data_IF_154087385624
#
_entry.id   IF_154087385624
#
_cell.length_a   1.000
_cell.length_b   1.000
_cell.length_c   1.000
_cell.angle_alpha   90.00
_cell.angle_beta   90.00
_cell.angle_gamma   90.00
#
_symmetry.space_group_name_H-M   'P 1'
#
loop_
_entity.id
_entity.type
_entity.pdbx_description
1 polymer ?
#
# COMPACT_ATOMS: atom_id res chain seq x y z
N UNK A 1 -1.59 22.15 -21.52
CA UNK A 1 -0.58 21.76 -20.98
C UNK A 1 -0.18 20.15 -20.84
N UNK A 2 1.04 19.72 -21.61
CA UNK A 2 0.70 18.06 -20.90
C UNK A 2 1.20 17.68 -19.70
N UNK A 3 0.50 17.25 -18.82
CA UNK A 3 0.75 16.50 -17.92
C UNK A 3 2.03 16.16 -17.31
N UNK A 4 3.00 16.27 -16.31
CA UNK A 4 4.15 15.98 -16.61
C UNK A 4 4.25 14.13 -15.53
N UNK A 5 4.44 13.54 -15.71
CA UNK A 5 4.32 11.66 -15.26
C UNK A 5 5.38 11.78 -14.03
N UNK A 6 6.36 12.33 -14.23
CA UNK A 6 7.20 11.90 -13.08
C UNK A 6 6.79 13.25 -11.73
N UNK A 7 6.86 14.02 -11.88
CA UNK A 7 5.44 14.88 -10.96
C UNK A 7 4.92 14.04 -10.34
N UNK A 8 3.47 13.95 -11.26
CA UNK A 8 2.80 13.03 -10.96
C UNK A 8 2.80 11.66 -9.91
N UNK A 9 3.77 11.28 -10.38
CA UNK A 9 3.82 9.53 -9.81
C UNK A 9 4.92 10.29 -8.04
N UNK A 10 5.97 11.11 -8.39
CA UNK A 10 6.16 11.37 -7.38
C UNK A 10 5.70 11.93 -6.47
N UNK A 11 4.67 13.13 -6.33
CA UNK A 11 4.07 13.71 -5.25
C UNK A 11 2.91 12.95 -5.13
N UNK A 12 2.41 11.90 -5.87
CA UNK A 12 1.23 11.11 -5.35
C UNK A 12 2.12 10.09 -4.37
N UNK A 13 3.12 9.07 -4.74
CA UNK A 13 4.09 8.13 -3.78
C UNK A 13 4.62 8.83 -2.48
N UNK A 14 4.71 9.99 -2.77
CA UNK A 14 5.33 10.94 -1.43
C UNK A 14 4.30 11.56 -0.66
N UNK A 15 3.08 11.40 -1.04
CA UNK A 15 1.74 11.39 -0.17
C UNK A 15 1.39 10.36 0.53
N UNK A 16 1.37 9.65 -0.23
CA UNK A 16 0.82 8.06 0.17
C UNK A 16 2.09 7.43 1.21
N UNK A 17 3.61 7.53 0.99
CA UNK A 17 4.17 7.16 1.94
C UNK A 17 4.08 8.34 3.23
N UNK A 18 4.07 9.63 3.40
CA UNK A 18 3.61 10.44 4.16
C UNK A 18 2.66 9.76 4.94
N UNK A 19 0.94 9.50 4.62
CA UNK A 19 -0.04 8.89 5.03
C UNK A 19 0.18 8.22 5.73
N UNK A 20 0.82 6.79 5.20
CA UNK A 20 1.05 5.63 5.62
C UNK A 20 1.82 5.79 6.90
N UNK A 21 2.83 6.39 6.74
CA UNK A 21 3.82 6.68 8.04
C UNK A 21 3.23 7.51 8.93
N UNK A 22 2.89 8.97 8.69
CA UNK A 22 2.44 9.46 9.51
C UNK A 22 0.93 9.72 10.05
N UNK A 23 0.02 9.30 9.77
CA UNK A 23 -1.33 9.64 9.83
C UNK A 23 -2.30 7.77 10.11
N UNK A 24 -1.83 6.83 8.92
CA UNK A 24 -2.69 5.43 9.60
C UNK A 24 -1.77 4.74 9.88
N UNK A 25 -0.50 5.09 10.20
CA UNK A 25 0.34 3.72 10.54
C UNK A 25 0.14 3.60 12.33
N UNK A 26 -0.59 4.07 13.34
CA UNK A 26 -1.01 3.64 14.53
C UNK A 26 -2.26 2.22 14.24
N UNK A 27 -2.67 3.10 13.43
CA UNK A 27 -4.54 2.05 12.42
C UNK A 27 -3.69 0.94 12.13
N UNK A 28 -3.16 0.92 11.20
CA UNK A 28 -2.47 -0.66 10.11
C UNK A 28 -1.92 -1.37 11.43
N UNK A 29 -1.17 -1.20 12.02
CA UNK A 29 -0.35 -1.88 13.37
C UNK A 29 -1.58 -2.46 14.34
N UNK A 30 -2.46 -1.41 14.55
CA UNK A 30 -3.28 -2.19 15.39
C UNK A 30 -4.06 -3.47 14.88
N UNK A 31 -4.71 -2.87 13.83
CA UNK A 31 -5.50 -4.14 13.10
C UNK A 31 -4.46 -5.20 12.66
N UNK A 32 -3.51 -4.91 11.94
CA UNK A 32 -2.57 -6.37 11.87
C UNK A 32 -2.57 -7.19 13.36
N UNK A 33 -2.23 -6.48 14.19
CA UNK A 33 -1.95 -7.06 15.35
C UNK A 33 -3.29 -7.47 15.96
N UNK A 34 -4.31 -7.19 15.68
CA UNK A 34 -6.06 -7.77 16.11
C UNK A 34 -6.36 -8.88 14.98
N UNK A 35 -6.26 -8.62 14.11
CA UNK A 35 -5.91 -9.86 12.85
C UNK A 35 -5.32 -10.79 13.10
N UNK A 36 -4.27 -10.64 13.71
CA UNK A 36 -3.10 -11.74 13.95
C UNK A 36 -2.15 -12.84 12.73
N UNK A 37 -2.07 -13.69 13.04
CA UNK A 37 -1.16 -14.43 11.92
C UNK A 37 -2.34 -15.28 11.35
N UNK A 38 -2.34 -15.66 10.09
CA UNK A 38 -3.08 -16.55 9.95
C UNK A 38 -2.98 -18.47 10.39
N UNK A 39 -4.36 -18.78 11.53
CA UNK A 39 -4.36 -19.90 11.37
C UNK A 39 -5.07 -20.86 10.77
N UNK A 40 -4.87 -22.43 10.61
CA UNK A 40 -5.03 -23.69 10.50
C UNK A 40 -5.37 -24.56 11.50
N UNK A 41 -6.61 -24.43 12.20
CA UNK A 41 -6.98 -25.44 12.95
C UNK A 41 -7.21 -24.88 14.21
N UNK A 42 -6.67 -23.73 14.42
CA UNK A 42 -6.41 -22.80 15.82
C UNK A 42 -5.02 -22.93 16.48
N UNK A 43 -3.89 -23.11 15.12
CA UNK A 43 -3.06 -22.56 15.52
C UNK A 43 -2.21 -22.20 14.09
N UNK A 44 -0.79 -21.47 14.36
CA UNK A 44 -0.17 -20.93 13.44
C UNK A 44 0.11 -21.62 12.12
N UNK A 45 -0.04 -21.59 10.73
CA UNK A 45 0.38 -22.48 9.32
C UNK A 45 1.82 -22.80 9.98
N UNK A 46 3.15 -22.33 11.05
CA UNK A 46 4.69 -22.55 10.95
C UNK A 46 4.69 -23.62 11.80
N UNK A 47 3.37 -23.53 12.64
CA UNK A 47 3.48 -24.32 13.49
C UNK A 47 2.77 -26.11 13.73
N UNK A 48 1.74 -25.70 12.53
CA UNK A 48 0.99 -26.95 12.12
C UNK A 48 2.41 -27.30 11.28
N UNK A 49 2.73 -27.42 10.35
CA UNK A 49 4.31 -27.97 9.80
C UNK A 49 4.49 -27.13 8.81
N UNK A 50 3.84 -26.28 8.43
CA UNK A 50 4.77 -25.15 6.98
C UNK A 50 6.18 -24.87 7.15
N UNK A 51 7.26 -24.96 6.81
CA UNK A 51 8.03 -24.57 7.42
C UNK A 51 8.51 -23.28 6.42
N UNK A 52 7.49 -22.87 5.25
CA UNK A 52 7.68 -22.04 4.86
C UNK A 52 6.99 -20.76 4.83
N UNK A 53 5.77 -20.81 5.95
CA UNK A 53 4.60 -20.26 6.20
C UNK A 53 5.39 -19.24 7.34
N UNK A 54 6.95 -19.39 8.32
CA UNK A 54 7.43 -18.78 9.02
C UNK A 54 7.42 -17.08 8.43
N UNK A 55 7.27 -16.33 8.79
CA UNK A 55 7.26 -14.89 8.87
C UNK A 55 8.68 -14.15 8.66
N UNK A 56 9.35 -13.79 7.34
CA UNK A 56 10.42 -13.35 7.24
C UNK A 56 11.00 -12.21 8.31
N UNK A 57 11.26 -12.68 9.75
CA UNK A 57 11.34 -11.49 10.46
C UNK A 57 12.84 -10.61 10.20
N UNK A 58 13.49 -10.60 9.53
CA UNK A 58 14.98 -10.16 8.67
C UNK A 58 14.42 -8.50 8.20
N UNK A 59 13.41 -9.07 8.01
CA UNK A 59 12.59 -7.62 6.72
C UNK A 59 11.45 -6.62 7.96
N UNK A 60 10.99 -7.21 8.74
CA UNK A 60 9.95 -6.97 9.42
C UNK A 60 10.60 -5.85 10.84
N UNK A 61 12.28 -6.20 10.66
CA UNK A 61 12.55 -5.21 11.89
C UNK A 61 12.60 -3.84 12.49
N UNK A 62 11.97 -3.33 11.40
CA UNK A 62 12.11 -1.42 11.61
C UNK A 62 10.44 -0.94 11.34
N UNK A 63 9.98 -0.45 12.31
CA UNK A 63 8.88 0.24 12.41
C UNK A 63 8.60 0.98 11.07
N UNK A 64 9.13 0.82 10.19
CA UNK A 64 8.87 1.37 8.63
C UNK A 64 9.61 0.24 8.15
N UNK A 65 8.72 -0.93 7.70
CA UNK A 65 9.54 -2.39 7.35
C UNK A 65 9.28 -1.47 6.03
N UNK A 66 10.13 -2.73 4.79
CA UNK A 66 10.65 -1.99 4.11
C UNK A 66 8.98 -2.67 3.18
N UNK A 67 8.25 -3.86 3.50
CA UNK A 67 6.67 -4.11 3.14
C UNK A 67 6.03 -2.63 3.66
N UNK A 68 6.12 -1.90 4.51
CA UNK A 68 5.40 -0.76 4.19
C UNK A 68 5.89 0.39 3.38
N UNK A 69 7.18 0.18 2.85
CA UNK A 69 7.60 1.20 1.52
C UNK A 69 6.80 1.02 0.30
N UNK A 70 7.14 -0.43 0.15
CA UNK A 70 6.14 -1.16 -0.89
C UNK A 70 4.88 -0.70 -0.85
N UNK A 71 4.24 -1.52 -0.23
CA UNK A 71 2.61 -1.12 -0.13
C UNK A 71 2.24 0.09 -0.17
N UNK A 72 2.26 0.83 0.58
CA UNK A 72 1.95 2.75 0.42
C UNK A 72 2.82 3.07 -0.73
N UNK A 73 3.79 2.49 -1.40
CA UNK A 73 4.96 3.18 -2.41
C UNK A 73 3.98 2.58 -3.94
N UNK A 74 3.57 1.69 -3.41
CA UNK A 74 2.37 0.73 -4.64
C UNK A 74 1.25 1.31 -5.20
N UNK A 75 0.41 1.81 -3.64
CA UNK A 75 -0.71 2.82 -3.45
C UNK A 75 -0.47 3.83 -4.03
N UNK A 76 0.51 4.69 -4.35
CA UNK A 76 0.86 6.00 -4.60
C UNK A 76 1.08 5.96 -6.07
N UNK A 77 1.87 4.89 -6.79
CA UNK A 77 1.42 4.42 -8.43
C UNK A 77 0.79 4.48 -8.81
N UNK A 78 -0.37 3.56 -7.98
CA UNK A 78 -1.78 3.35 -8.79
C UNK A 78 -2.45 4.34 -8.77
N UNK A 79 -2.58 5.54 -7.79
CA UNK A 79 -3.02 6.72 -8.15
C UNK A 79 -2.84 7.74 -8.90
N UNK A 80 -1.15 7.64 -8.98
CA UNK A 80 -0.99 8.42 -10.36
C UNK A 80 -1.29 8.31 -11.39
N UNK A 81 -1.16 6.75 -11.82
CA UNK A 81 -1.09 6.27 -13.30
C UNK A 81 -3.37 6.76 -13.42
N UNK A 82 -3.72 6.82 -11.91
CA UNK A 82 -4.77 6.80 -12.45
C UNK A 82 -5.69 8.12 -13.00
N UNK A 83 -4.28 9.46 -12.38
CA UNK A 83 -4.30 10.69 -12.99
C UNK A 83 -4.41 10.95 -14.12
N UNK A 84 -2.82 10.58 -14.24
CA UNK A 84 -2.31 10.32 -15.43
C UNK A 84 -3.51 9.51 -16.93
N UNK A 85 -3.93 8.83 -16.83
CA UNK A 85 -4.34 7.98 -17.94
C UNK A 85 -5.91 8.72 -18.00
N UNK A 86 -6.94 9.50 -16.43
CA UNK A 86 -7.69 9.96 -16.71
C UNK A 86 -7.66 11.44 -16.91
N UNK A 87 -6.88 12.17 -16.79
CA UNK A 87 -6.31 13.30 -17.28
C UNK A 87 -6.12 13.40 -18.58
N UNK A 88 -5.54 12.15 -19.49
CA UNK A 88 -5.33 12.09 -20.82
C UNK A 88 -6.41 11.95 -21.80
N UNK A 89 -7.53 10.99 -21.41
CA UNK A 89 -8.56 10.54 -21.99
C UNK A 89 -9.72 11.35 -22.80
N UNK A 90 -9.36 12.98 -22.74
CA UNK A 90 -10.63 13.55 -23.27
C UNK A 90 -11.72 13.41 -23.20
N UNK A 91 -12.10 12.77 -21.79
CA UNK A 91 -13.44 12.47 -21.44
C UNK A 91 -14.59 13.49 -20.85
N UNK A 92 -15.40 13.80 -21.19
CA UNK A 92 -16.26 15.13 -21.11
C UNK A 92 -17.65 15.08 -20.98
N UNK A 93 -17.62 14.36 -19.78
CA UNK A 93 -19.49 14.09 -19.49
C UNK A 93 -20.45 15.03 -19.86
N UNK A 94 -21.30 14.93 -20.67
CA UNK A 94 -22.62 15.61 -21.18
C UNK A 94 -23.36 15.34 -20.00
N UNK A 95 -23.85 15.94 -18.65
CA UNK A 95 -25.11 16.05 -17.89
C UNK A 95 -26.26 16.43 -18.27
N UNK A 96 -26.56 17.13 -18.95
CA UNK A 96 -27.51 18.35 -19.15
C UNK A 96 -27.30 18.22 -20.79
N UNK A 97 -27.86 17.30 -21.67
CA UNK A 97 -27.63 17.39 -23.21
C UNK A 97 -29.05 16.90 -23.46
#
# INVERSE_FOLDING_TARGET
AELNPSLVISLSTGLSLFLGRFVFFNFQRENVAKQGLPEQNGVTHFEAGDSRAKEYAGVSKSAAALVDVLAWGSIGHIVAYYILATSSNGYDPKFFG
#
